data_IF_021667155928
#
_entry.id   IF_021667155928
#
_cell.length_a   1.000
_cell.length_b   1.000
_cell.length_c   1.000
_cell.angle_alpha   90.00
_cell.angle_beta   90.00
_cell.angle_gamma   90.00
#
_symmetry.space_group_name_H-M   'P 1'
#
loop_
_entity.id
_entity.type
_entity.pdbx_description
1 polymer ?
#
# COMPACT_ATOMS: atom_id res chain seq x y z
N UNK A 1 -2.58 18.66 4.22
CA UNK A 1 -1.29 17.95 5.43
C UNK A 1 -1.29 16.41 5.10
N UNK A 2 -2.58 15.17 5.19
CA UNK A 2 -2.42 13.72 5.00
C UNK A 2 -2.09 13.25 3.22
N UNK A 3 -2.39 14.10 2.48
CA UNK A 3 -2.30 13.95 1.58
C UNK A 3 -0.83 14.49 0.69
N UNK A 4 -0.55 15.40 1.64
CA UNK A 4 1.07 15.36 0.67
C UNK A 4 2.23 14.36 1.47
N UNK A 5 2.05 14.44 2.46
CA UNK A 5 2.26 13.22 3.32
C UNK A 5 2.18 11.49 2.92
N UNK A 6 0.85 11.42 2.06
CA UNK A 6 0.73 9.93 1.16
C UNK A 6 1.82 10.16 0.32
N UNK A 7 1.57 11.46 -0.44
CA UNK A 7 2.56 11.53 -1.57
C UNK A 7 4.13 11.07 -1.33
N UNK A 8 4.56 12.50 -0.15
CA UNK A 8 6.15 11.63 0.21
C UNK A 8 6.38 10.00 0.53
N UNK A 9 5.37 9.63 0.99
CA UNK A 9 5.23 7.95 1.67
C UNK A 9 5.27 7.32 0.32
N UNK A 10 4.46 7.49 -0.93
CA UNK A 10 4.75 7.20 -2.07
C UNK A 10 6.17 6.51 -2.80
N UNK A 11 6.76 8.10 -2.67
CA UNK A 11 7.94 8.59 -3.03
C UNK A 11 9.21 8.25 -1.75
N UNK A 12 9.00 7.34 -0.78
CA UNK A 12 9.43 6.74 -0.24
C UNK A 12 9.53 5.06 -0.67
N UNK A 13 8.60 4.55 -1.04
CA UNK A 13 8.20 3.11 -1.34
C UNK A 13 8.70 2.87 -2.22
N UNK A 14 8.63 3.75 -3.62
CA UNK A 14 8.88 3.79 -4.56
C UNK A 14 11.13 3.82 -4.51
N UNK A 15 11.22 4.61 -3.71
CA UNK A 15 12.50 4.47 -3.42
C UNK A 15 13.13 3.16 -2.65
N UNK A 16 12.58 2.43 -1.98
CA UNK A 16 12.10 1.45 -1.14
C UNK A 16 12.54 0.17 -2.50
N UNK A 17 11.19 0.19 -3.40
CA UNK A 17 11.09 -0.82 -4.17
C UNK A 17 12.53 -0.89 -5.18
N UNK A 18 12.55 0.48 -5.66
CA UNK A 18 14.34 0.31 -6.64
C UNK A 18 15.40 0.06 -5.89
N UNK A 19 15.87 0.19 -4.75
CA UNK A 19 16.73 -0.17 -4.03
C UNK A 19 16.88 -1.98 -3.67
N UNK A 20 15.78 -2.28 -3.46
CA UNK A 20 15.68 -3.75 -2.66
C UNK A 20 14.88 -4.95 -3.28
N UNK A 21 14.28 -4.51 -4.51
CA UNK A 21 13.45 -5.41 -5.35
C UNK A 21 14.03 -5.57 -6.74
N UNK A 22 14.20 -6.65 -7.17
CA UNK A 22 14.64 -7.06 -8.26
C UNK A 22 12.90 -6.02 -9.08
N UNK A 23 13.37 -5.40 -10.12
CA UNK A 23 12.06 -5.19 -10.83
C UNK A 23 11.31 -6.14 -11.66
N UNK A 24 10.44 -6.11 -11.39
CA UNK A 24 9.30 -6.93 -11.49
C UNK A 24 9.15 -6.46 -13.17
N UNK A 25 9.24 -7.41 -13.96
CA UNK A 25 9.02 -7.81 -15.33
C UNK A 25 7.45 -7.18 -15.66
N UNK A 26 6.72 -7.41 -14.92
CA UNK A 26 5.47 -6.92 -15.23
C UNK A 26 3.84 -6.58 -13.90
N UNK A 27 2.52 -6.37 -14.07
CA UNK A 27 2.09 -6.11 -13.14
C UNK A 27 1.80 -7.35 -13.01
N UNK A 28 1.29 -8.99 -13.01
CA UNK A 28 1.48 -9.84 -12.69
C UNK A 28 2.09 -9.89 -11.81
N UNK A 29 3.42 -10.10 -11.84
CA UNK A 29 4.42 -10.47 -10.50
C UNK A 29 3.95 -9.28 -9.38
N UNK A 30 4.16 -8.22 -9.37
CA UNK A 30 3.78 -7.57 -8.29
C UNK A 30 2.69 -7.36 -7.49
N UNK A 31 1.23 -7.80 -8.18
CA UNK A 31 -0.20 -8.36 -7.58
C UNK A 31 0.68 -9.47 -6.96
N UNK A 32 1.48 -11.05 -7.34
CA UNK A 32 1.73 -12.04 -6.80
C UNK A 32 2.41 -12.02 -5.53
N UNK A 33 3.53 -10.86 -5.63
CA UNK A 33 4.74 -10.87 -4.57
C UNK A 33 3.29 -9.93 -3.69
N UNK A 34 2.60 -9.03 -3.90
CA UNK A 34 2.06 -8.26 -2.73
C UNK A 34 0.63 -8.87 -2.16
N UNK A 35 0.06 -9.58 -3.22
CA UNK A 35 -1.44 -9.94 -2.40
C UNK A 35 -1.36 -10.87 -1.29
N UNK A 36 -0.61 -12.13 -1.45
CA UNK A 36 0.12 -12.85 -0.08
C UNK A 36 0.17 -12.32 0.92
N UNK A 37 0.98 -11.34 1.14
CA UNK A 37 1.98 -10.44 1.84
C UNK A 37 0.80 -9.60 2.53
N UNK A 38 -0.13 -8.98 2.10
CA UNK A 38 -0.97 -8.06 2.23
C UNK A 38 -2.45 -9.03 3.14
N UNK A 39 -2.63 -9.87 2.57
CA UNK A 39 -2.95 -10.86 3.53
C UNK A 39 -2.75 -11.25 4.59
N UNK A 40 -1.67 -12.02 4.64
CA UNK A 40 -0.82 -11.98 5.42
C UNK A 40 -0.75 -11.01 7.07
N UNK A 41 -0.69 -9.52 6.39
CA UNK A 41 -1.19 -8.43 7.21
C UNK A 41 -2.31 -8.32 7.92
N UNK A 42 -3.18 -8.76 7.27
CA UNK A 42 -4.24 -8.59 7.74
C UNK A 42 -5.07 -9.62 8.09
N UNK A 43 -4.33 -10.68 9.03
CA UNK A 43 -4.37 -12.23 9.62
C UNK A 43 -3.79 -11.40 10.76
N UNK A 44 -2.24 -11.04 10.61
CA UNK A 44 -1.88 -10.20 12.12
C UNK A 44 -2.51 -9.13 13.04
N UNK A 45 -3.10 -8.33 11.89
CA UNK A 45 -4.12 -7.27 12.18
C UNK A 45 -5.11 -8.33 13.23
N UNK A 46 -5.94 -9.02 12.59
CA UNK A 46 -6.84 -9.55 13.24
C UNK A 46 -6.66 -10.40 14.48
N UNK A 47 -5.51 -10.87 14.25
CA UNK A 47 -5.26 -11.68 15.28
C UNK A 47 -4.82 -10.68 16.47
N UNK A 48 -3.68 -9.46 16.19
CA UNK A 48 -3.66 -8.63 17.40
C UNK A 48 -4.75 -8.05 18.34
N UNK A 49 -5.73 -7.72 17.63
CA UNK A 49 -7.08 -7.65 18.34
C UNK A 49 -7.50 -8.41 19.51
N UNK A 50 -7.59 -9.44 18.59
CA UNK A 50 -8.01 -10.75 19.49
C UNK A 50 -6.87 -10.89 21.02
N UNK A 51 -5.94 -10.75 20.63
CA UNK A 51 -5.15 -10.74 21.90
C UNK A 51 -4.47 -9.50 22.67
N UNK A 52 -5.46 -8.99 22.24
CA UNK A 52 -5.11 -7.10 23.21
C UNK A 52 -3.67 -7.04 22.94
N UNK A 53 -3.21 -6.88 21.78
CA UNK A 53 -1.87 -6.92 21.95
C UNK A 53 -1.68 -5.23 21.84
N UNK A 54 -0.35 -4.37 22.23
CA UNK A 54 -0.19 -2.84 22.08
C UNK A 54 0.04 -2.54 20.66
N UNK A 55 0.19 -3.61 20.19
CA UNK A 55 0.89 -3.19 18.31
C UNK A 55 -0.10 -3.43 17.58
N UNK A 56 -1.30 -3.38 17.87
CA UNK A 56 -2.63 -3.92 16.56
C UNK A 56 -2.28 -2.45 15.91
N UNK A 57 -2.17 -0.92 16.24
CA UNK A 57 -2.35 -0.42 15.29
C UNK A 57 -0.84 0.13 14.54
N UNK A 58 0.20 -0.63 15.23
CA UNK A 58 1.50 -1.27 14.11
C UNK A 58 0.98 -2.04 12.99
N UNK A 59 0.18 -2.89 13.24
CA UNK A 59 -0.32 -3.86 12.70
C UNK A 59 -0.80 -3.13 11.43
N UNK A 60 -1.68 -2.24 11.67
CA UNK A 60 -2.82 -1.70 10.45
C UNK A 60 -1.78 -0.82 9.83
N UNK A 61 -0.75 -0.35 10.59
CA UNK A 61 0.36 0.94 9.53
C UNK A 61 0.98 -0.47 8.99
N UNK A 62 1.00 -1.46 9.17
CA UNK A 62 2.24 -2.36 8.08
C UNK A 62 1.24 -3.06 6.64
N UNK A 63 -0.12 -3.39 6.70
CA UNK A 63 -1.18 -3.17 6.03
C UNK A 63 -1.57 -2.03 5.10
N UNK A 64 -1.20 -0.82 6.23
CA UNK A 64 -1.62 0.54 4.78
C UNK A 64 -0.09 0.66 4.10
N UNK A 65 1.51 0.42 4.74
CA UNK A 65 2.48 0.71 4.20
C UNK A 65 2.56 -0.43 2.64
N UNK A 66 2.20 -1.67 3.04
CA UNK A 66 2.09 -2.56 1.71
C UNK A 66 1.10 -2.20 0.98
N UNK A 67 -0.02 -1.68 0.97
CA UNK A 67 -0.85 -1.29 -0.22
C UNK A 67 -0.08 -0.24 -0.63
N UNK A 68 0.37 1.05 0.00
CA UNK A 68 1.27 1.90 -0.92
C UNK A 68 2.37 1.42 -1.55
N UNK A 69 3.02 0.76 -0.72
CA UNK A 69 4.17 -0.27 -1.86
C UNK A 69 3.52 -0.97 -3.11
N UNK A 70 2.43 -1.94 -2.42
CA UNK A 70 1.66 -2.32 -3.95
C UNK A 70 1.60 -1.21 -5.06
N UNK A 71 0.64 -0.45 -4.41
CA UNK A 71 0.09 0.86 -5.30
C UNK A 71 2.01 1.39 -6.34
N UNK A 72 3.06 1.66 -5.73
CA UNK A 72 3.77 2.24 -5.70
C UNK A 72 4.74 0.93 -6.71
N UNK A 73 4.80 -0.11 -6.75
CA UNK A 73 5.40 -0.72 -7.88
C UNK A 73 4.58 -1.11 -8.74
N UNK A 74 2.90 -1.30 -8.98
CA UNK A 74 2.40 -1.06 -10.12
C UNK A 74 2.48 0.39 -10.61
N UNK A 75 2.62 1.25 -10.06
CA UNK A 75 2.62 2.53 -10.83
C UNK A 75 3.92 2.68 -11.94
N UNK A 76 4.88 1.83 -11.54
CA UNK A 76 6.08 2.17 -12.49
C UNK A 76 5.93 1.44 -13.58
N UNK A 77 4.75 0.72 -13.38
CA UNK A 77 4.48 0.45 -15.03
C UNK A 77 3.18 1.38 -15.83
N UNK A 78 3.04 2.21 -14.86
CA UNK A 78 1.59 3.54 -15.58
C UNK A 78 3.21 4.22 -16.82
N UNK A 79 2.00 4.34 -17.82
CA UNK A 79 2.36 5.09 -19.28
C UNK A 79 2.68 6.76 -18.98
N UNK A 80 2.24 7.16 -17.79
CA UNK A 80 2.43 8.80 -17.39
C UNK A 80 2.94 9.10 -15.97
N UNK A 81 3.48 8.01 -15.07
CA UNK A 81 4.53 7.86 -14.22
C UNK A 81 4.34 9.12 -13.33
N UNK A 82 3.08 10.24 -13.09
CA UNK A 82 2.78 11.26 -12.49
C UNK A 82 2.07 10.92 -11.11
N UNK A 83 3.23 10.19 -10.52
CA UNK A 83 2.27 9.61 -9.52
C UNK A 83 1.57 10.10 -7.94
N UNK A 84 0.40 10.79 -8.09
CA UNK A 84 -0.12 10.81 -6.72
C UNK A 84 -1.41 9.81 -6.51
N UNK A 85 -1.27 9.42 -5.24
CA UNK A 85 -2.46 8.63 -4.91
C UNK A 85 -3.50 9.33 -4.58
N UNK A 86 -5.08 9.20 -5.05
CA UNK A 86 -6.00 9.98 -5.23
C UNK A 86 -6.80 9.51 -3.95
N UNK A 87 -6.59 10.36 -2.69
CA UNK A 87 -6.48 9.86 -1.09
C UNK A 87 -7.85 10.76 -1.25
N UNK A 88 -9.61 10.36 -1.01
CA UNK A 88 -10.22 10.55 -0.65
C UNK A 88 -11.03 10.43 0.82
N UNK A 89 -10.52 11.08 1.82
CA UNK A 89 -10.81 10.70 3.18
C UNK A 89 -12.28 10.44 3.21
N UNK A 90 -12.88 8.97 3.32
CA UNK A 90 -14.29 9.34 3.85
C UNK A 90 -14.19 10.16 5.29
N UNK A 91 -15.20 11.11 5.34
CA UNK A 91 -15.41 12.00 6.43
C UNK A 91 -15.98 11.93 7.30
N UNK A 92 -17.09 10.67 7.44
CA UNK A 92 -17.62 10.02 9.05
C UNK A 92 -17.89 8.63 9.12
N UNK A 93 -17.29 8.20 8.53
CA UNK A 93 -17.73 6.31 8.87
C UNK A 93 -16.68 5.71 9.53
N UNK A 94 -17.01 5.81 11.01
CA UNK A 94 -15.68 4.40 11.76
C UNK A 94 -16.41 2.97 11.37
N UNK A 95 -15.13 2.23 11.09
CA UNK A 95 -15.52 1.17 10.90
C UNK A 95 -15.21 0.39 11.83
N UNK A 96 -15.81 -1.21 12.10
CA UNK A 96 -15.26 -1.78 12.28
C UNK A 96 -14.07 -3.09 11.96
N UNK A 97 -13.88 -3.56 12.84
CA UNK A 97 -11.93 -4.42 11.91
C UNK A 97 -12.79 -5.01 10.54
N UNK A 98 -13.93 -5.60 11.38
CA UNK A 98 -14.29 -7.01 10.17
C UNK A 98 -14.90 -6.07 8.77
N UNK A 99 -15.24 -4.64 8.94
CA UNK A 99 -15.39 -4.35 7.93
C UNK A 99 -14.59 -3.98 7.20
N UNK A 100 -13.62 -3.52 8.10
CA UNK A 100 -12.24 -2.84 7.02
C UNK A 100 -11.52 -3.63 6.38
N UNK A 101 -10.69 -5.23 6.89
CA UNK A 101 -10.67 -6.04 6.70
C UNK A 101 -11.49 -6.64 5.52
N UNK A 102 -12.64 -6.70 5.10
CA UNK A 102 -13.69 -7.21 4.32
C UNK A 102 -13.48 -6.34 3.33
N UNK A 103 -13.60 -4.68 3.43
CA UNK A 103 -13.45 -3.68 2.03
C UNK A 103 -12.20 -4.00 1.48
N UNK A 104 -10.97 -4.26 1.97
CA UNK A 104 -9.54 -4.48 1.96
C UNK A 104 -9.16 -5.56 0.89
N UNK A 105 -9.81 -6.65 1.58
CA UNK A 105 -9.86 -8.04 0.58
C UNK A 105 -10.98 -8.28 -0.41
N UNK A 106 -12.27 -7.27 -0.48
CA UNK A 106 -12.63 -7.12 -1.63
C UNK A 106 -12.05 -6.24 -2.91
N UNK A 107 -11.38 -5.07 -2.33
CA UNK A 107 -10.60 -4.24 -3.28
C UNK A 107 -9.38 -4.82 -3.73
N UNK A 108 -8.48 -5.49 -3.39
CA UNK A 108 -7.52 -6.19 -3.68
C UNK A 108 -7.77 -7.70 -4.50
N UNK A 109 -9.15 -8.01 -4.52
CA UNK A 109 -9.43 -9.31 -5.36
C UNK A 109 -9.94 -8.62 -6.05
N UNK A 110 -10.48 -7.64 -6.37
CA UNK A 110 -10.55 -6.54 -7.39
C UNK A 110 -9.78 -6.31 -8.61
N UNK A 111 -8.60 -6.09 -7.58
CA UNK A 111 -6.85 -5.50 -8.46
C UNK A 111 -6.72 -6.90 -9.00
N UNK A 112 -6.54 -7.61 -8.01
CA UNK A 112 -6.03 -9.20 -8.75
C UNK A 112 -6.97 -9.52 -10.18
N UNK A 113 -7.94 -9.42 -9.55
CA UNK A 113 -9.07 -10.07 -10.89
C UNK A 113 -9.21 -8.89 -12.37
N UNK A 114 -8.61 -7.72 -12.51
CA UNK A 114 -8.31 -6.56 -13.39
C UNK A 114 -6.99 -7.32 -13.87
N UNK A 115 -6.25 -7.46 -13.35
CA UNK A 115 -4.86 -8.11 -13.78
C UNK A 115 -4.45 -9.39 -14.45
N UNK A 116 -5.60 -10.44 -13.55
CA UNK A 116 -5.75 -11.78 -14.14
C UNK A 116 -6.44 -11.77 -15.39
N UNK A 117 -7.24 -11.24 -15.35
CA UNK A 117 -8.12 -10.95 -16.41
C UNK A 117 -7.85 -10.76 -18.26
N UNK A 118 -6.54 -9.87 -17.32
CA UNK A 118 -5.97 -9.03 -18.80
C UNK A 118 -4.87 -9.97 -19.15
N UNK A 119 -4.46 -11.40 -18.11
CA UNK A 119 -3.34 -12.62 -18.87
C UNK A 119 -4.28 -13.64 -19.72
N UNK A 120 -5.62 -13.91 -19.14
CA UNK A 120 -6.13 -14.56 -19.43
C UNK A 120 -6.90 -14.41 -20.83
N UNK A 121 -6.98 -13.23 -20.85
CA UNK A 121 -8.08 -13.30 -22.44
C UNK A 121 -6.69 -13.13 -23.59
N UNK A 122 -5.36 -12.60 -23.28
CA UNK A 122 -4.10 -12.58 -24.65
C UNK A 122 -4.07 -13.89 -24.79
N UNK A 123 -4.07 -14.76 -23.67
CA UNK A 123 -3.66 -16.43 -24.18
C UNK A 123 -5.06 -16.86 -24.96
N UNK A 124 -6.26 -16.54 -24.65
CA UNK A 124 -7.30 -17.56 -25.52
C UNK A 124 -7.84 -16.96 -26.69
N UNK A 125 -7.82 -15.67 -26.79
CA UNK A 125 -8.23 -14.88 -27.84
C UNK A 125 -7.39 -14.10 -28.54
N UNK A 126 -6.76 -14.73 -30.12
CA UNK A 126 -5.93 -13.45 -30.56
C UNK A 126 -6.66 -12.38 -30.53
N UNK A 127 -5.82 -11.18 -29.96
CA UNK A 127 -6.34 -10.15 -30.41
C UNK A 127 -7.58 -9.39 -31.12
N UNK A 128 -8.61 -9.53 -30.18
CA UNK A 128 -9.59 -9.69 -30.25
C UNK A 128 -9.73 -7.73 -29.59
N UNK A 129 -10.39 -6.82 -30.05
CA UNK A 129 -11.14 -5.69 -29.31
C UNK A 129 -11.03 -5.06 -27.55
N UNK A 130 -10.89 -6.57 -26.95
CA UNK A 130 -10.67 -6.83 -25.82
C UNK A 130 -9.55 -6.43 -24.94
N UNK A 131 -8.41 -5.94 -25.89
CA UNK A 131 -6.82 -5.20 -25.39
C UNK A 131 -7.37 -4.14 -24.68
N UNK A 132 -8.20 -4.01 -24.02
CA UNK A 132 -8.58 -2.56 -22.87
C UNK A 132 -7.16 -2.26 -22.50
N UNK A 133 -6.96 -1.04 -22.00
CA UNK A 133 -5.75 -0.80 -21.65
C UNK A 133 -5.98 -1.12 -20.11
N UNK A 134 -4.59 -1.33 -19.13
CA UNK A 134 -5.06 -1.49 -17.60
C UNK A 134 -5.92 -0.33 -17.06
N UNK A 135 -6.60 -0.28 -16.49
CA UNK A 135 -7.79 0.79 -16.20
C UNK A 135 -6.89 1.31 -14.83
N UNK A 136 -6.47 2.55 -15.34
CA UNK A 136 -5.57 2.76 -14.08
C UNK A 136 -6.28 3.74 -13.13
N UNK A 137 -7.52 4.32 -13.52
CA UNK A 137 -8.29 5.22 -12.58
C UNK A 137 -9.11 4.28 -11.30
N UNK A 138 -9.45 3.10 -12.43
CA UNK A 138 -9.93 2.16 -11.45
C UNK A 138 -8.90 1.56 -10.44
N UNK A 139 -7.67 1.58 -10.90
CA UNK A 139 -7.06 1.22 -9.96
C UNK A 139 -6.96 1.97 -8.76
N UNK A 140 -6.97 3.58 -8.45
CA UNK A 140 -6.46 4.47 -8.10
C UNK A 140 -7.81 4.50 -7.14
N UNK A 141 -8.73 4.32 -7.64
CA UNK A 141 -10.08 4.46 -6.82
C UNK A 141 -10.34 3.06 -6.02
N UNK A 142 -9.74 1.99 -5.90
CA UNK A 142 -9.63 0.40 -5.34
C UNK A 142 -8.85 0.81 -4.37
N UNK A 143 -7.24 1.48 -4.65
CA UNK A 143 -6.26 1.46 -3.48
C UNK A 143 -6.58 2.64 -2.83
N UNK A 144 -7.35 4.28 -3.00
CA UNK A 144 -7.51 4.95 -2.50
C UNK A 144 -8.70 4.17 -1.56
N UNK A 145 -9.67 4.07 -1.72
CA UNK A 145 -10.86 3.36 -0.73
C UNK A 145 -10.47 1.84 0.46
N UNK A 146 -9.58 1.17 -0.34
CA UNK A 146 -9.05 0.52 0.59
C UNK A 146 -7.80 1.05 1.67
N UNK A 147 -7.03 1.91 1.60
CA UNK A 147 -6.27 2.86 2.70
C UNK A 147 -7.51 3.77 3.42
N UNK A 148 -8.65 4.64 2.46
CA UNK A 148 -9.81 4.96 3.20
C UNK A 148 -9.77 3.88 4.23
N UNK A 149 -10.25 3.12 4.07
CA UNK A 149 -10.85 2.20 4.80
C UNK A 149 -10.12 1.93 6.27
N UNK A 150 -8.41 1.75 5.79
CA UNK A 150 -7.44 1.41 7.14
C UNK A 150 -7.53 2.99 8.22
N UNK A 151 -7.65 4.13 7.58
CA UNK A 151 -7.43 5.51 8.19
C UNK A 151 -9.42 5.70 8.71
N UNK A 152 -10.23 5.18 8.45
CA UNK A 152 -11.14 5.09 9.26
C UNK A 152 -11.96 4.32 10.43
N UNK A 153 -11.05 2.81 10.12
CA UNK A 153 -10.68 2.39 11.23
C UNK A 153 -9.77 2.48 12.33
N UNK A 154 -8.70 3.10 12.11
CA UNK A 154 -7.56 3.92 12.79
C UNK A 154 -8.38 5.14 13.97
N UNK A 155 -9.18 5.86 13.36
CA UNK A 155 -9.77 7.01 13.56
C UNK A 155 -10.84 6.41 14.65
N UNK A 156 -11.57 5.31 14.69
CA UNK A 156 -12.69 4.62 15.35
C UNK A 156 -12.15 4.02 16.95
N UNK A 157 -10.40 3.73 16.64
CA UNK A 157 -9.56 4.06 17.86
C UNK A 157 -8.83 4.89 18.27
N UNK A 158 -9.56 6.33 18.33
CA UNK A 158 -8.78 7.56 18.28
C UNK A 158 -7.32 7.44 18.07
N UNK A 159 -7.19 7.18 17.33
CA UNK A 159 -5.61 7.31 16.64
C UNK A 159 -6.02 7.81 14.94
N UNK A 160 -5.95 9.59 15.57
CA UNK A 160 -6.17 10.32 13.79
C UNK A 160 -5.42 11.04 13.82
N UNK A 161 -4.87 11.18 12.18
CA UNK A 161 -4.30 12.27 11.63
C UNK A 161 -2.56 12.24 11.97
N UNK A 162 -2.44 12.87 12.62
CA UNK A 162 -1.01 13.14 12.89
C UNK A 162 -0.73 11.72 13.67
N UNK A 163 -1.35 10.99 14.89
CA UNK A 163 -1.10 9.97 15.48
C UNK A 163 -0.79 8.86 14.54
N UNK A 164 -1.64 8.08 13.51
CA UNK A 164 -1.72 7.67 12.72
C UNK A 164 -0.40 7.48 11.74
N UNK A 165 -0.41 8.75 11.04
CA UNK A 165 0.97 9.44 10.76
C UNK A 165 2.41 9.23 11.23
N UNK A 166 2.22 9.11 12.64
CA UNK A 166 3.56 9.04 13.22
C UNK A 166 3.57 7.58 13.21
N UNK A 167 2.91 6.37 13.46
CA UNK A 167 2.81 5.12 13.70
C UNK A 167 3.12 4.63 12.40
N UNK A 168 2.42 5.35 11.12
CA UNK A 168 3.60 4.80 10.14
C UNK A 168 4.74 4.96 9.81
N UNK A 169 5.10 6.21 9.74
CA UNK A 169 6.60 6.71 9.82
C UNK A 169 7.64 6.21 10.54
N UNK A 170 6.76 5.39 11.81
CA UNK A 170 8.00 4.96 12.83
C UNK A 170 8.44 3.57 12.30
N UNK A 171 7.11 2.92 11.56
CA UNK A 171 7.82 1.19 11.05
C UNK A 171 8.22 1.47 9.25
N UNK A 172 8.26 2.83 8.57
CA UNK A 172 8.74 2.90 7.84
C UNK A 172 10.34 3.28 8.15
N UNK A 173 10.18 3.82 9.41
CA UNK A 173 12.12 3.84 9.52
C UNK A 173 12.70 3.09 9.96
N UNK A 174 11.74 1.70 10.78
CA UNK A 174 12.67 0.82 10.90
C UNK A 174 12.68 -0.20 9.68
N UNK A 175 12.23 -0.57 8.95
CA UNK A 175 11.96 -0.98 7.84
C UNK A 175 13.54 -0.65 6.94
N UNK A 176 13.26 0.74 6.88
CA UNK A 176 14.81 1.49 6.25
C UNK A 176 16.01 0.97 7.17
N UNK A 177 15.87 1.19 8.67
CA UNK A 177 17.10 1.10 9.17
C UNK A 177 17.34 -0.50 9.11
N UNK A 178 16.50 -1.34 9.37
CA UNK A 178 17.15 -2.77 8.80
C UNK A 178 17.70 -3.04 7.73
N UNK A 179 16.97 -2.53 7.12
CA UNK A 179 17.53 -2.71 5.26
C UNK A 179 19.19 -1.99 5.28
N UNK A 180 19.42 -0.50 5.91
CA UNK A 180 20.56 -0.14 6.45
C UNK A 180 21.90 -1.05 6.29
N UNK A 181 21.10 -1.49 7.42
CA UNK A 181 22.02 -2.91 8.67
C UNK A 181 22.72 -3.49 7.90
N UNK A 182 21.58 -4.58 7.11
CA UNK A 182 21.34 -5.97 7.06
C UNK A 182 22.13 -5.87 5.48
N UNK A 183 22.49 -4.31 4.55
CA UNK A 183 22.94 -4.85 3.41
C UNK A 183 24.13 -3.33 3.52
N UNK A 184 24.96 -3.07 4.40
CA UNK A 184 26.05 -2.57 4.42
C UNK A 184 25.61 -1.18 3.18
N UNK A 185 24.78 -0.96 2.80
CA UNK A 185 24.22 -0.16 1.83
C UNK A 185 23.83 1.82 2.50
N UNK A 186 24.11 2.21 1.52
CA UNK A 186 23.93 4.02 2.15
C UNK A 186 22.59 3.53 1.73
N UNK A 187 21.88 4.61 2.09
CA UNK A 187 20.63 4.48 1.84
C UNK A 187 20.08 6.17 1.07
N UNK A 188 19.55 5.99 -0.36
CA UNK A 188 18.89 6.83 -1.03
C UNK A 188 18.56 8.72 -0.39
N UNK A 189 19.29 9.43 -0.45
CA UNK A 189 18.98 10.58 0.01
C UNK A 189 17.34 11.02 0.55
N UNK A 190 16.70 10.68 -0.63
CA UNK A 190 15.13 10.83 -0.17
C UNK A 190 14.37 10.23 1.00
N UNK A 191 15.36 8.96 1.32
CA UNK A 191 14.74 8.12 2.54
C UNK A 191 14.80 8.89 3.54
N UNK A 192 16.42 9.56 3.65
CA UNK A 192 16.94 10.01 5.11
C UNK A 192 16.06 11.46 5.07
N UNK A 193 15.98 12.01 4.29
CA UNK A 193 15.30 13.42 4.12
C UNK A 193 13.90 13.03 4.60
N UNK A 194 12.86 11.94 4.46
CA UNK A 194 11.68 11.37 4.82
C UNK A 194 11.43 11.24 6.43
N UNK A 195 12.85 10.35 6.63
CA UNK A 195 13.10 10.17 8.00
C UNK A 195 13.14 11.42 8.58
N UNK A 196 13.92 12.85 8.45
CA UNK A 196 14.62 13.08 9.61
C UNK A 196 13.45 14.67 9.29
N UNK A 197 12.52 14.22 8.11
CA UNK A 197 11.08 15.22 8.19
C UNK A 197 9.58 14.56 9.37
N UNK A 198 9.68 13.32 9.63
CA UNK A 198 8.71 13.06 10.10
C UNK A 198 9.29 12.17 11.23
N UNK A 199 10.56 12.01 11.47
CA UNK A 199 10.79 11.39 12.85
C UNK A 199 10.58 12.43 13.84
N UNK A 200 10.25 13.33 13.93
CA UNK A 200 10.49 14.14 15.24
C UNK A 200 8.82 13.90 15.91
#
# INVERSE_FOLDING_TARGET
>A
MFTTWLTDLLRVQQAIGREFYVPYENINEVINRFYPQIIEELYELEESQQLGKRSHLEELADVFIYLVQLYADLYRHHPNQTGSIPFYPSTIVTLTLEETIGKVVLKLGKIRRMVSNRKYHKSKYEATEWDTEFNWESLDNLISHALSALVCYARGKNCEGKDFIEIVNKRVAKTVLYIETSRQRSIDRHLRDFIMKYDK
#
